data_IF_301315484245
#
_entry.id   IF_301315484245
#
_cell.length_a   1.000
_cell.length_b   1.000
_cell.length_c   1.000
_cell.angle_alpha   90.00
_cell.angle_beta   90.00
_cell.angle_gamma   90.00
#
_symmetry.space_group_name_H-M   'P 1'
#
loop_
_entity.id
_entity.type
_entity.pdbx_description
1 polymer ?
#
# COMPACT_ATOMS: atom_id res chain seq x y z
N UNK A 1 20.04 26.46 -8.28
CA UNK A 1 18.84 26.47 -9.74
C UNK A 1 19.60 27.70 -9.91
N UNK A 2 18.69 27.87 -11.49
CA UNK A 2 19.77 28.79 -12.26
C UNK A 2 18.34 29.15 -13.20
N UNK A 3 18.69 30.60 -13.90
CA UNK A 3 17.89 31.19 -14.84
C UNK A 3 16.59 31.74 -14.11
N UNK A 4 15.51 31.68 -14.54
CA UNK A 4 14.18 31.67 -13.57
C UNK A 4 13.77 30.78 -12.37
N UNK A 5 14.38 29.64 -12.45
CA UNK A 5 14.01 28.80 -11.85
C UNK A 5 13.90 29.51 -10.21
N UNK A 6 15.09 30.39 -9.48
CA UNK A 6 15.08 30.89 -8.00
C UNK A 6 13.62 31.62 -7.77
N UNK A 7 13.65 32.33 -9.18
CA UNK A 7 12.13 33.27 -8.80
C UNK A 7 10.97 32.08 -8.93
N UNK A 8 10.80 31.59 -9.58
CA UNK A 8 9.98 30.37 -9.27
C UNK A 8 9.43 29.49 -8.17
N UNK A 9 10.69 29.35 -7.79
CA UNK A 9 10.93 28.47 -6.47
C UNK A 9 10.24 29.40 -5.24
N UNK A 10 10.51 30.87 -5.48
CA UNK A 10 10.39 31.42 -4.24
C UNK A 10 8.91 32.14 -4.60
N UNK A 11 8.07 31.69 -5.51
CA UNK A 11 6.31 32.32 -6.20
C UNK A 11 5.95 31.09 -5.83
N UNK A 12 6.45 29.83 -6.15
CA UNK A 12 5.38 28.52 -5.49
C UNK A 12 5.67 28.46 -4.23
N UNK A 13 6.75 28.80 -3.09
CA UNK A 13 6.75 28.71 -2.50
C UNK A 13 5.67 29.55 -0.83
N UNK A 14 6.16 30.92 -1.46
CA UNK A 14 5.13 31.63 -1.29
C UNK A 14 3.34 31.61 -1.25
N UNK A 15 3.19 31.05 -2.42
CA UNK A 15 1.78 30.37 -2.75
C UNK A 15 1.28 29.73 -1.93
N UNK A 16 2.06 28.48 -2.00
CA UNK A 16 2.12 27.69 -0.59
C UNK A 16 1.62 28.25 0.65
N UNK A 17 2.59 29.02 1.19
CA UNK A 17 2.34 29.54 2.22
C UNK A 17 1.26 30.05 2.63
N UNK A 18 0.36 30.69 1.41
CA UNK A 18 -0.52 32.04 1.74
C UNK A 18 -1.63 31.16 1.10
N UNK A 19 -1.90 29.81 0.95
CA UNK A 19 -3.02 29.07 1.53
C UNK A 19 -3.65 28.89 -0.48
N UNK A 20 -2.91 29.29 -0.99
CA UNK A 20 -2.93 29.18 -2.61
C UNK A 20 -3.31 27.51 -3.30
N UNK A 21 -4.37 26.92 -3.24
CA UNK A 21 -4.73 25.98 -3.68
C UNK A 21 -4.60 24.92 -5.08
N UNK A 22 -4.70 26.15 -5.83
CA UNK A 22 -3.90 25.87 -7.59
C UNK A 22 -2.67 26.65 -7.96
N UNK A 23 -1.61 25.89 -8.11
CA UNK A 23 -0.31 26.69 -8.92
C UNK A 23 0.06 26.10 -10.33
N UNK A 24 0.47 26.96 -11.02
CA UNK A 24 1.21 26.22 -12.05
C UNK A 24 2.39 26.63 -12.70
N UNK A 25 3.28 25.52 -13.01
CA UNK A 25 4.99 25.77 -13.44
C UNK A 25 4.85 25.43 -14.73
N UNK A 26 4.90 26.53 -15.89
CA UNK A 26 5.19 26.73 -16.81
C UNK A 26 6.45 26.50 -17.67
N UNK A 27 6.85 25.58 -18.28
CA UNK A 27 8.34 25.42 -18.98
C UNK A 27 8.31 24.33 -19.74
N UNK A 28 9.23 24.97 -20.57
CA UNK A 28 9.47 23.20 -21.69
C UNK A 28 10.04 22.42 -21.03
N UNK A 29 10.47 21.28 -22.50
CA UNK A 29 11.11 20.35 -21.67
C UNK A 29 12.58 20.52 -21.78
N UNK A 30 13.25 20.02 -20.63
CA UNK A 30 14.54 20.29 -20.44
C UNK A 30 15.10 21.77 -19.37
N UNK A 31 13.77 22.35 -18.60
CA UNK A 31 14.07 23.50 -18.21
C UNK A 31 14.17 23.34 -16.53
N UNK A 32 13.86 21.91 -16.14
CA UNK A 32 14.45 22.01 -14.86
C UNK A 32 12.99 21.75 -13.98
N UNK A 33 11.70 22.19 -14.60
CA UNK A 33 10.65 21.77 -13.52
C UNK A 33 10.57 20.43 -12.49
N UNK A 34 11.24 19.49 -12.63
CA UNK A 34 11.64 18.52 -11.45
C UNK A 34 12.32 19.36 -10.82
N UNK A 35 13.63 19.75 -10.64
CA UNK A 35 14.28 20.65 -9.86
C UNK A 35 13.81 21.23 -9.06
N UNK A 36 13.30 22.12 -9.63
CA UNK A 36 12.04 23.46 -9.26
C UNK A 36 11.43 22.70 -8.18
N UNK A 37 10.79 21.43 -9.20
CA UNK A 37 9.46 21.34 -7.73
C UNK A 37 10.57 21.06 -6.63
N UNK A 38 11.25 20.07 -6.53
CA UNK A 38 12.20 19.26 -5.65
C UNK A 38 12.59 20.45 -4.33
N UNK A 39 13.09 21.93 -4.50
CA UNK A 39 13.35 22.83 -3.91
C UNK A 39 12.00 23.25 -3.41
N UNK A 40 11.01 22.98 -4.05
CA UNK A 40 9.69 23.38 -3.35
C UNK A 40 9.15 22.54 -2.46
N UNK A 41 9.73 21.34 -2.26
CA UNK A 41 9.32 20.27 -1.45
C UNK A 41 10.47 20.17 -0.29
N UNK A 42 11.52 20.48 -0.60
CA UNK A 42 12.62 20.55 0.42
C UNK A 42 12.39 22.01 1.14
N UNK A 43 12.01 22.87 0.72
CA UNK A 43 11.53 24.06 1.46
C UNK A 43 10.56 24.39 2.78
N UNK A 44 9.22 23.42 2.07
CA UNK A 44 7.76 23.37 2.27
C UNK A 44 7.98 22.36 3.31
N UNK A 45 8.67 20.98 3.61
CA UNK A 45 8.83 19.95 4.71
C UNK A 45 7.53 19.89 4.56
N UNK A 46 6.46 19.62 3.75
CA UNK A 46 5.54 18.38 3.61
C UNK A 46 5.29 17.45 3.00
N UNK A 47 4.71 16.07 3.73
CA UNK A 47 4.29 15.14 2.16
C UNK A 47 3.92 15.52 1.08
N UNK A 48 4.41 14.88 0.27
CA UNK A 48 4.04 15.12 -1.10
C UNK A 48 3.75 13.62 -1.91
N UNK A 49 2.75 14.19 -2.74
CA UNK A 49 2.30 13.24 -3.94
C UNK A 49 2.54 14.07 -5.60
N UNK A 50 3.22 13.22 -6.04
CA UNK A 50 3.47 13.52 -7.54
C UNK A 50 2.45 12.66 -8.62
N UNK A 51 1.74 13.06 -9.21
CA UNK A 51 1.12 11.65 -9.69
C UNK A 51 1.44 12.05 -11.37
N UNK A 52 2.10 11.06 -11.90
CA UNK A 52 2.23 11.26 -13.59
C UNK A 52 1.46 10.28 -14.43
N UNK A 53 0.99 10.56 -15.82
CA UNK A 53 -0.39 9.84 -16.43
C UNK A 53 0.17 8.39 -17.26
N UNK A 54 1.61 8.00 -16.59
CA UNK A 54 1.61 6.54 -17.32
C UNK A 54 2.93 6.10 -16.31
N UNK A 55 2.98 4.57 -15.88
CA UNK A 55 4.23 4.34 -15.49
C UNK A 55 5.62 4.71 -15.26
N UNK A 56 5.82 5.23 -17.11
CA UNK A 56 7.27 5.03 -17.39
C UNK A 56 8.09 6.45 -17.07
N UNK A 57 6.74 7.42 -16.81
CA UNK A 57 7.16 8.85 -16.43
C UNK A 57 6.80 8.77 -15.33
N UNK A 58 6.17 8.01 -14.46
CA UNK A 58 6.41 7.83 -13.19
C UNK A 58 7.74 6.99 -12.21
N UNK A 59 8.13 6.12 -13.36
CA UNK A 59 9.59 5.51 -12.67
C UNK A 59 10.55 6.61 -13.04
N UNK A 60 10.70 7.51 -14.24
CA UNK A 60 11.66 8.37 -14.40
C UNK A 60 11.26 9.50 -13.49
N UNK A 61 10.32 9.89 -12.81
CA UNK A 61 10.53 10.68 -11.86
C UNK A 61 11.04 10.48 -10.39
N UNK A 62 10.65 9.03 -10.34
CA UNK A 62 10.79 8.08 -9.44
C UNK A 62 12.95 8.10 -8.83
N UNK A 63 13.09 7.96 -9.85
CA UNK A 63 14.47 8.09 -9.79
C UNK A 63 15.09 9.11 -9.94
N UNK A 64 14.78 10.29 -10.28
CA UNK A 64 15.10 11.28 -10.18
C UNK A 64 14.78 12.15 -8.80
N UNK A 65 13.60 12.21 -8.00
CA UNK A 65 13.23 12.54 -6.95
C UNK A 65 14.43 12.07 -6.01
N UNK A 66 14.26 10.55 -5.83
CA UNK A 66 15.37 9.51 -5.20
C UNK A 66 16.33 9.88 -4.94
N UNK A 67 17.39 10.64 -6.39
CA UNK A 67 18.70 11.21 -6.53
C UNK A 67 19.09 12.56 -5.73
N UNK A 68 17.41 13.43 -5.88
CA UNK A 68 17.65 14.69 -5.07
C UNK A 68 17.18 14.66 -3.40
N UNK A 69 16.88 13.54 -3.30
CA UNK A 69 16.06 13.50 -1.53
C UNK A 69 16.33 11.98 -1.41
N UNK A 70 17.80 11.82 -1.01
CA UNK A 70 18.50 10.33 -0.31
C UNK A 70 18.40 9.93 0.50
N UNK A 71 17.94 10.85 1.21
CA UNK A 71 17.61 10.36 3.06
C UNK A 71 15.92 10.59 3.16
N UNK A 72 14.97 10.76 2.29
CA UNK A 72 13.59 10.73 2.31
C UNK A 72 12.99 9.56 2.08
N UNK A 73 11.86 9.79 2.22
CA UNK A 73 11.27 8.07 2.30
C UNK A 73 10.43 8.71 0.70
N UNK A 74 11.04 8.37 -0.13
CA UNK A 74 10.78 8.50 -2.06
C UNK A 74 10.17 7.16 -1.91
N UNK A 75 9.01 7.14 -2.14
CA UNK A 75 8.27 5.88 -2.65
C UNK A 75 7.18 5.84 -4.25
N UNK A 76 7.07 4.84 -4.63
CA UNK A 76 6.77 4.59 -6.13
C UNK A 76 5.21 3.76 -5.92
N UNK A 77 4.41 4.37 -6.41
CA UNK A 77 2.65 3.70 -6.55
C UNK A 77 2.25 4.01 -7.66
N UNK A 78 2.33 2.95 -8.02
CA UNK A 78 1.34 2.86 -9.57
C UNK A 78 0.79 1.46 -9.61
N UNK A 79 0.22 1.05 -10.92
CA UNK A 79 -0.68 -0.49 -10.96
C UNK A 79 0.60 -1.17 -10.47
N UNK A 80 0.43 -2.34 -10.00
CA UNK A 80 0.83 -3.72 -9.91
C UNK A 80 0.93 -4.64 -11.22
N UNK A 81 -0.68 -4.34 -11.98
CA UNK A 81 -0.78 -5.08 -13.25
C UNK A 81 0.33 -5.14 -14.31
N UNK A 82 0.89 -6.38 -14.87
CA UNK A 82 1.80 -6.18 -16.02
C UNK A 82 1.51 -6.61 -16.31
N UNK A 83 0.03 -7.41 -16.39
CA UNK A 83 -0.73 -8.18 -17.86
C UNK A 83 -2.29 -7.95 -17.12
N UNK A 84 -3.23 -6.85 -17.84
CA UNK A 84 -4.28 -7.64 -17.12
C UNK A 84 -5.46 -7.71 -18.77
N UNK A 85 -6.08 -8.22 -18.76
CA UNK A 85 -7.09 -9.33 -19.94
C UNK A 85 -8.38 -9.50 -19.27
N UNK A 86 -8.87 -8.40 -19.61
CA UNK A 86 -10.49 -8.47 -19.01
C UNK A 86 -11.47 -9.27 -19.98
N UNK A 87 -12.31 -9.92 -19.09
CA UNK A 87 -13.45 -11.27 -19.26
C UNK A 87 -14.09 -10.40 -20.79
N UNK A 88 -14.34 -11.27 -21.75
CA UNK A 88 -15.16 -10.78 -22.98
C UNK A 88 -16.51 -12.01 -23.53
N UNK A 89 -16.82 -12.07 -23.94
CA UNK A 89 -17.92 -12.92 -25.00
C UNK A 89 -17.96 -12.52 -26.47
N UNK A 90 -17.78 -13.30 -27.10
CA UNK A 90 -18.17 -12.80 -28.39
C UNK A 90 -19.21 -13.99 -29.17
N UNK A 91 -20.61 -13.27 -29.61
CA UNK A 91 -21.45 -14.02 -29.75
C UNK A 91 -21.08 -14.28 -30.69
N UNK A 92 -20.92 -13.92 -32.19
CA UNK A 92 -20.19 -14.43 -32.95
C UNK A 92 -19.91 -15.87 -33.41
N UNK A 93 -18.87 -16.25 -32.38
CA UNK A 93 -17.99 -17.40 -32.55
C UNK A 93 -18.43 -18.13 -31.01
N UNK A 94 -19.44 -17.52 -30.07
CA UNK A 94 -19.94 -18.15 -28.86
C UNK A 94 -18.61 -18.53 -28.05
N UNK A 95 -18.04 -17.74 -28.16
CA UNK A 95 -16.37 -17.79 -27.63
C UNK A 95 -16.51 -17.02 -26.33
N UNK A 96 -16.34 -17.41 -25.19
CA UNK A 96 -16.09 -16.38 -24.15
C UNK A 96 -14.57 -16.85 -23.40
N UNK A 97 -14.06 -15.56 -23.54
CA UNK A 97 -12.73 -15.02 -22.99
C UNK A 97 -12.66 -15.16 -21.59
N UNK A 98 -11.97 -15.84 -20.94
CA UNK A 98 -11.52 -15.80 -19.64
C UNK A 98 -10.75 -14.41 -18.99
N UNK A 99 -11.44 -13.71 -17.72
CA UNK A 99 -9.62 -12.54 -17.72
C UNK A 99 -8.85 -13.30 -16.53
N UNK A 100 -8.09 -12.79 -17.31
CA UNK A 100 -6.14 -12.94 -17.16
C UNK A 100 -5.72 -11.86 -16.21
N UNK A 101 -5.05 -12.15 -15.43
CA UNK A 101 -4.01 -11.03 -14.80
C UNK A 101 -2.99 -11.74 -14.58
N UNK A 102 -1.33 -10.85 -14.08
CA UNK A 102 -0.59 -11.11 -13.86
C UNK A 102 -0.16 -10.21 -12.84
N UNK A 103 -0.06 -10.31 -11.65
CA UNK A 103 0.46 -9.42 -10.25
C UNK A 103 2.30 -9.35 -10.44
N UNK A 104 2.92 -8.02 -10.30
CA UNK A 104 4.07 -7.57 -9.89
C UNK A 104 4.21 -7.77 -9.14
N UNK A 105 4.67 -8.65 -8.37
CA UNK A 105 5.00 -8.68 -6.97
C UNK A 105 5.78 -7.57 -6.04
N UNK A 106 7.17 -7.44 -6.89
CA UNK A 106 8.02 -6.19 -6.25
C UNK A 106 7.22 -4.71 -6.53
N UNK A 107 6.83 -4.84 -7.65
CA UNK A 107 5.69 -3.36 -7.74
C UNK A 107 4.43 -3.24 -6.34
N UNK A 108 4.14 -4.42 -5.92
CA UNK A 108 3.12 -4.52 -5.46
C UNK A 108 3.75 -4.55 -3.14
N UNK A 109 4.77 -4.65 -3.72
CA UNK A 109 5.69 -4.58 -2.24
C UNK A 109 5.89 -2.69 -2.16
N UNK A 110 6.29 -2.21 -3.65
CA UNK A 110 6.86 -0.83 -3.22
C UNK A 110 5.33 0.49 -2.75
N UNK A 111 3.94 -0.62 -3.01
CA UNK A 111 2.93 0.08 -3.17
C UNK A 111 2.26 0.42 -1.32
N UNK A 112 2.98 -1.35 -0.90
CA UNK A 112 2.84 -1.67 0.73
C UNK A 112 3.90 -0.52 1.61
N UNK A 113 4.81 -0.72 0.76
CA UNK A 113 6.16 0.47 1.50
C UNK A 113 5.52 1.98 1.56
N UNK A 114 5.13 2.02 0.72
CA UNK A 114 4.62 3.55 0.20
C UNK A 114 3.90 4.35 1.12
N UNK A 115 2.28 3.10 1.45
CA UNK A 115 1.27 3.05 2.52
C UNK A 115 1.71 3.00 3.87
N UNK A 116 2.84 2.24 4.05
CA UNK A 116 3.60 2.14 5.25
C UNK A 116 4.17 3.81 5.37
N UNK A 117 5.20 4.40 4.69
CA UNK A 117 6.05 5.35 4.95
C UNK A 117 5.01 6.40 5.22
N UNK A 118 3.81 6.40 4.59
CA UNK A 118 2.87 7.78 4.50
C UNK A 118 2.32 7.66 5.69
N UNK A 119 2.27 6.59 6.37
CA UNK A 119 1.65 6.32 8.21
C UNK A 119 2.28 6.55 9.11
N UNK A 120 3.99 6.31 8.87
CA UNK A 120 5.36 6.14 9.56
C UNK A 120 6.10 7.32 9.72
N UNK A 121 5.97 8.14 8.05
CA UNK A 121 7.08 9.06 8.18
C UNK A 121 6.62 10.34 8.14
N UNK A 122 7.05 11.58 8.08
CA UNK A 122 6.73 12.87 7.77
C UNK A 122 7.27 13.25 6.37
N UNK A 123 8.57 13.04 6.22
CA UNK A 123 9.11 13.27 5.02
C UNK A 123 8.91 12.15 3.88
N UNK A 124 7.98 11.92 3.52
CA UNK A 124 7.84 11.01 2.12
C UNK A 124 7.23 12.04 1.28
N UNK A 125 7.71 11.40 0.26
CA UNK A 125 7.32 11.80 -1.40
C UNK A 125 6.79 10.67 -2.05
N UNK A 126 5.74 10.91 -2.56
CA UNK A 126 5.28 9.48 -2.99
C UNK A 126 5.17 9.53 -4.66
N UNK A 127 5.90 9.03 -5.33
CA UNK A 127 5.57 9.20 -7.31
C UNK A 127 4.71 8.18 -7.48
N UNK A 128 3.60 8.18 -7.95
CA UNK A 128 2.40 7.85 -8.33
C UNK A 128 1.46 7.87 -10.14
N UNK A 129 1.03 6.97 -10.56
CA UNK A 129 0.48 6.92 -11.39
C UNK A 129 -0.53 7.36 -10.77
N UNK A 130 -2.29 7.32 -11.90
CA UNK A 130 -3.31 7.88 -12.06
C UNK A 130 -4.31 6.55 -11.05
N UNK A 131 -3.52 5.09 -11.09
CA UNK A 131 -3.94 4.25 -9.84
C UNK A 131 -3.82 4.62 -8.65
N UNK A 132 -3.41 5.38 -7.88
CA UNK A 132 -3.57 5.84 -6.58
C UNK A 132 -4.51 6.88 -6.75
N UNK A 133 -5.61 6.51 -7.56
CA UNK A 133 -6.78 7.77 -7.25
C UNK A 133 -8.03 6.15 -7.43
N UNK A 134 -8.37 5.56 -8.05
CA UNK A 134 -8.78 4.32 -8.17
C UNK A 134 -8.28 2.99 -6.84
N UNK A 135 -9.70 2.30 -6.69
CA UNK A 135 -9.39 1.08 -6.06
C UNK A 135 -8.58 0.49 -4.92
N UNK A 136 -8.53 1.88 -3.88
CA UNK A 136 -7.85 1.65 -2.38
C UNK A 136 -9.36 1.17 -1.81
N UNK A 137 -8.65 0.82 -0.76
CA UNK A 137 -9.67 0.15 0.51
C UNK A 137 -10.17 1.84 1.44
N UNK A 138 -11.29 1.91 2.27
CA UNK A 138 -11.24 3.08 3.10
C UNK A 138 -9.76 3.20 4.40
N UNK A 139 -8.99 4.55 4.12
CA UNK A 139 -8.28 4.76 4.58
C UNK A 139 -8.34 4.24 6.43
N UNK A 140 -9.77 4.58 6.80
CA UNK A 140 -10.31 4.64 8.47
C UNK A 140 -10.27 3.05 8.25
N UNK A 141 -10.68 2.14 7.83
CA UNK A 141 -10.82 0.92 8.09
C UNK A 141 -9.00 0.34 7.67
N UNK A 142 -8.51 0.67 6.77
CA UNK A 142 -6.89 0.44 7.11
C UNK A 142 -6.15 0.66 8.25
N UNK A 143 -6.67 2.00 8.89
CA UNK A 143 -5.69 2.72 9.98
C UNK A 143 -6.37 1.63 11.11
N UNK A 144 -7.64 1.69 11.45
CA UNK A 144 -8.36 0.80 12.70
C UNK A 144 -8.11 -0.69 12.72
N UNK A 145 -7.38 -1.52 11.24
CA UNK A 145 -7.13 -2.66 11.63
C UNK A 145 -5.67 -3.03 11.43
N UNK A 146 -4.94 -2.15 12.15
CA UNK A 146 -3.19 -1.91 12.86
C UNK A 146 -3.20 -2.90 13.72
N UNK A 147 -2.69 -3.93 13.85
CA UNK A 147 -2.06 -4.81 14.83
C UNK A 147 -1.13 -4.31 15.69
N UNK A 148 -1.38 -3.46 17.11
CA UNK A 148 -0.35 -2.89 18.09
C UNK A 148 0.25 -4.15 18.73
N UNK A 149 1.25 -4.42 19.03
CA UNK A 149 2.35 -5.14 19.34
C UNK A 149 3.43 -4.50 20.34
N UNK A 150 3.41 -4.84 21.98
CA UNK A 150 3.83 -3.94 22.89
C UNK A 150 4.31 -4.92 24.20
N UNK A 151 6.06 -5.26 24.06
CA UNK A 151 6.58 -6.44 25.22
C UNK A 151 5.77 -5.70 26.47
N UNK A 152 5.34 -6.74 27.29
CA UNK A 152 4.75 -6.77 28.82
C UNK A 152 3.27 -6.40 28.51
N UNK A 153 2.46 -6.49 27.54
CA UNK A 153 0.97 -6.73 27.35
C UNK A 153 0.76 -8.04 27.09
N UNK A 154 -0.53 -7.90 28.29
CA UNK A 154 -1.23 -9.54 28.14
C UNK A 154 -2.21 -9.66 27.15
N UNK A 155 -1.62 -10.74 26.12
CA UNK A 155 -2.88 -11.00 25.00
C UNK A 155 -2.93 -12.22 24.50
N UNK A 156 -4.03 -13.22 24.79
CA UNK A 156 -3.55 -14.45 24.19
C UNK A 156 -2.98 -14.08 22.73
N UNK A 157 -2.07 -15.36 22.24
CA UNK A 157 -1.62 -15.45 20.80
C UNK A 157 -2.44 -15.72 20.37
N UNK A 158 -3.50 -16.70 20.50
CA UNK A 158 -4.68 -16.96 19.57
C UNK A 158 -5.51 -15.44 19.27
N UNK A 159 -5.34 -14.65 19.37
CA UNK A 159 -6.03 -13.13 19.33
C UNK A 159 -5.00 -12.61 18.48
N UNK A 160 -4.12 -12.30 18.46
CA UNK A 160 -3.15 -11.70 17.74
C UNK A 160 -3.51 -12.88 16.30
N UNK A 161 -2.83 -14.54 16.23
CA UNK A 161 -3.38 -14.91 15.24
C UNK A 161 -4.60 -14.67 14.60
N UNK A 162 -5.51 -14.85 14.99
CA UNK A 162 -7.07 -14.05 14.13
C UNK A 162 -6.62 -12.86 14.00
N UNK A 163 -6.31 -11.87 14.26
CA UNK A 163 -6.08 -10.86 13.51
C UNK A 163 -5.26 -10.52 12.80
N UNK A 164 -3.96 -11.23 12.56
CA UNK A 164 -2.68 -11.42 11.40
C UNK A 164 -3.62 -12.22 10.53
N UNK A 165 -4.84 -12.45 10.46
CA UNK A 165 -5.65 -13.82 9.12
C UNK A 165 -6.84 -12.46 9.32
N UNK A 166 -7.67 -11.79 10.03
CA UNK A 166 -8.65 -10.42 9.53
C UNK A 166 -7.59 -9.16 8.38
N UNK A 167 -6.33 -9.40 8.68
CA UNK A 167 -5.96 -8.34 8.11
C UNK A 167 -4.98 -9.17 7.10
N UNK A 168 -5.42 -10.12 6.87
CA UNK A 168 -5.12 -10.68 5.44
C UNK A 168 -3.55 -11.36 4.89
N UNK A 169 -2.92 -11.82 6.58
CA UNK A 169 -2.12 -12.59 6.69
C UNK A 169 -2.08 -13.67 6.05
N UNK A 170 -1.48 -14.64 5.37
CA UNK A 170 -1.38 -16.39 5.25
C UNK A 170 -0.48 -16.83 6.48
N UNK A 171 -1.19 -17.85 6.79
CA UNK A 171 -0.54 -19.20 7.45
C UNK A 171 0.60 -19.61 6.87
N UNK A 172 1.90 -19.75 6.52
CA UNK A 172 2.23 -20.51 6.17
C UNK A 172 3.70 -20.78 7.31
N UNK A 173 3.52 -22.28 7.54
CA UNK A 173 4.77 -23.08 8.90
C UNK A 173 6.15 -23.43 7.95
N UNK A 174 5.99 -23.41 6.82
CA UNK A 174 6.73 -24.33 5.59
C UNK A 174 7.43 -22.96 5.05
N UNK A 175 6.97 -22.45 4.07
CA UNK A 175 7.69 -21.06 2.82
C UNK A 175 7.10 -19.77 3.55
N UNK A 176 7.85 -19.14 4.34
CA UNK A 176 8.08 -17.92 4.73
C UNK A 176 8.31 -16.53 3.75
N UNK A 177 7.47 -16.39 3.41
CA UNK A 177 7.92 -14.68 2.44
C UNK A 177 6.59 -13.95 2.81
N UNK A 178 6.69 -12.38 1.83
CA UNK A 178 6.16 -11.62 2.68
C UNK A 178 4.43 -11.23 2.66
N UNK A 179 3.71 -10.86 3.29
CA UNK A 179 2.62 -11.12 3.74
C UNK A 179 2.09 -12.44 4.51
N UNK A 180 3.48 -13.44 4.88
CA UNK A 180 2.83 -14.46 5.96
C UNK A 180 3.24 -14.53 6.94
N UNK A 181 2.69 -15.27 8.12
CA UNK A 181 2.92 -15.24 9.41
C UNK A 181 3.19 -17.08 9.70
N UNK A 182 4.23 -17.70 10.47
CA UNK A 182 4.41 -18.64 11.20
C UNK A 182 4.28 -18.69 12.85
N UNK A 183 4.17 -20.13 13.20
CA UNK A 183 4.08 -20.29 14.32
C UNK A 183 4.71 -21.51 14.63
N UNK A 184 5.74 -21.49 15.88
CA UNK A 184 6.27 -22.25 16.25
C UNK A 184 6.08 -22.36 17.93
N UNK A 185 5.32 -23.40 18.62
CA UNK A 185 5.30 -23.25 20.28
C UNK A 185 5.15 -21.36 20.47
N UNK A 186 5.49 -21.06 21.51
CA UNK A 186 5.45 -19.63 21.86
C UNK A 186 5.99 -18.57 21.03
N UNK A 187 6.28 -18.84 19.75
CA UNK A 187 7.18 -17.57 19.33
C UNK A 187 5.72 -17.55 17.53
N UNK A 188 5.88 -16.18 17.38
CA UNK A 188 4.60 -16.00 16.17
C UNK A 188 6.08 -15.22 15.16
N UNK A 189 6.13 -15.84 13.97
CA UNK A 189 7.19 -15.10 12.64
C UNK A 189 6.28 -14.25 12.43
N UNK A 190 6.61 -13.05 12.20
CA UNK A 190 5.80 -12.21 10.95
C UNK A 190 6.30 -11.38 10.04
N UNK A 191 6.28 -11.77 8.20
CA UNK A 191 6.70 -11.01 7.15
C UNK A 191 5.67 -10.10 6.99
N UNK A 192 5.73 -8.46 7.06
CA UNK A 192 5.74 -7.63 6.70
C UNK A 192 5.60 -7.77 4.79
N UNK A 193 4.61 -6.98 4.39
CA UNK A 193 4.50 -7.23 2.79
C UNK A 193 5.46 -5.87 2.63
N UNK A 194 5.56 -5.30 2.88
CA UNK A 194 6.67 -3.81 2.53
C UNK A 194 8.07 -4.49 2.75
N UNK A 195 8.70 -5.42 3.64
CA UNK A 195 10.13 -5.99 3.93
C UNK A 195 10.21 -6.76 2.74
N UNK A 196 11.58 -6.68 2.94
CA UNK A 196 12.65 -7.65 2.11
C UNK A 196 13.75 -8.20 3.25
N UNK A 197 14.15 -7.71 3.95
CA UNK A 197 15.22 -8.18 4.78
C UNK A 197 15.00 -8.49 5.89
N UNK A 198 13.76 -7.85 6.29
CA UNK A 198 13.27 -7.93 7.96
C UNK A 198 12.26 -8.90 8.23
N UNK A 199 12.18 -9.77 8.86
CA UNK A 199 10.98 -10.48 9.71
C UNK A 199 10.55 -9.99 11.19
N UNK A 200 9.21 -9.87 11.87
CA UNK A 200 9.21 -9.66 13.19
C UNK A 200 9.26 -10.90 14.01
N UNK A 201 9.64 -11.30 14.85
CA UNK A 201 9.28 -12.62 15.86
C UNK A 201 9.18 -12.07 17.26
N UNK A 202 8.10 -12.40 17.79
CA UNK A 202 7.53 -12.22 18.97
C UNK A 202 6.99 -13.44 19.79
N UNK A 203 7.91 -13.16 20.56
CA UNK A 203 7.90 -14.54 21.78
C UNK A 203 6.97 -14.13 23.06
N UNK A 204 6.40 -15.28 23.26
CA UNK A 204 5.11 -15.24 24.11
C UNK A 204 5.82 -15.97 25.96
N UNK A 205 5.56 -16.00 26.86
CA UNK A 205 5.29 -16.32 27.94
C UNK A 205 4.07 -16.69 28.71
N UNK A 206 2.91 -17.33 28.26
CA UNK A 206 1.62 -17.57 28.47
C UNK A 206 0.62 -16.69 27.34
N UNK A 207 -0.05 -15.90 27.84
CA UNK A 207 -0.68 -14.79 27.19
C UNK A 207 0.02 -13.26 27.28
N UNK A 208 1.26 -13.42 27.44
CA UNK A 208 2.01 -12.06 27.41
C UNK A 208 3.13 -11.82 26.99
N UNK A 209 3.38 -10.69 26.02
CA UNK A 209 4.29 -11.04 25.26
C UNK A 209 5.72 -10.46 26.26
N UNK A 210 6.58 -11.34 25.51
CA UNK A 210 7.81 -11.39 26.25
C UNK A 210 9.05 -10.43 25.89
N UNK A 211 9.34 -10.82 23.94
CA UNK A 211 9.92 -9.56 23.57
C UNK A 211 9.12 -9.74 22.19
N UNK A 212 9.85 -8.66 21.41
CA UNK A 212 9.83 -8.63 20.07
C UNK A 212 11.32 -8.01 19.45
N UNK A 213 11.31 -9.02 17.89
CA UNK A 213 12.54 -9.14 17.91
C UNK A 213 12.63 -8.89 16.26
N UNK A 214 13.37 -8.10 15.95
CA UNK A 214 13.73 -8.31 14.06
C UNK A 214 14.39 -9.02 14.03
N UNK A 215 14.10 -9.75 12.58
CA UNK A 215 14.91 -11.15 12.22
C UNK A 215 15.20 -11.33 10.97
N UNK A 216 16.20 -11.57 10.68
CA UNK A 216 17.05 -11.99 8.87
C UNK A 216 15.61 -13.33 8.95
N UNK A 217 14.83 -13.19 7.83
CA UNK A 217 14.04 -14.09 7.21
C UNK A 217 14.47 -15.48 6.93
N UNK A 218 15.15 -15.03 6.13
CA UNK A 218 16.13 -16.40 5.65
C UNK A 218 16.38 -17.42 6.89
N UNK A 219 17.50 -16.78 7.47
CA UNK A 219 18.33 -17.36 8.42
C UNK A 219 17.98 -17.52 10.29
N UNK A 220 16.60 -16.48 10.29
CA UNK A 220 16.12 -16.46 11.41
C UNK A 220 16.93 -15.48 12.33
N UNK A 221 18.31 -15.18 11.83
CA UNK A 221 19.05 -14.61 13.53
C UNK A 221 18.39 -13.47 13.60
N UNK A 222 18.63 -13.06 14.75
CA UNK A 222 18.09 -11.32 15.43
C UNK A 222 19.23 -10.77 14.80
N UNK A 223 18.22 -9.29 14.61
CA UNK A 223 19.44 -8.15 13.68
C UNK A 223 18.67 -7.27 14.48
N UNK A 224 18.18 -6.44 15.52
CA UNK A 224 17.39 -5.88 16.51
C UNK A 224 15.96 -6.42 17.27
N UNK A 225 16.19 -5.59 18.65
CA UNK A 225 14.90 -5.42 19.48
C UNK A 225 14.38 -4.70 19.48
N UNK A 226 12.49 -4.15 19.54
CA UNK A 226 11.81 -3.69 19.96
C UNK A 226 11.34 -4.09 21.11
N UNK A 227 10.94 -2.30 21.80
CA UNK A 227 10.11 -2.60 22.69
C UNK A 227 8.30 -2.70 22.12
N UNK A 228 7.75 -2.16 21.20
CA UNK A 228 6.46 -1.59 20.64
C UNK A 228 6.55 -1.43 19.66
N UNK A 229 5.51 -2.35 18.24
CA UNK A 229 5.56 -2.37 16.65
C UNK A 229 4.16 -2.50 16.36
N UNK A 230 4.36 -2.25 15.32
CA UNK A 230 2.61 -1.94 14.30
C UNK A 230 3.05 -2.93 13.13
N UNK A 231 1.91 -3.93 13.21
CA UNK A 231 1.76 -4.72 11.78
C UNK A 231 0.31 -4.07 11.25
N UNK A 232 0.88 -3.73 9.81
CA UNK A 232 0.16 -3.38 9.10
C UNK A 232 -0.14 -4.23 8.23
N UNK A 233 -1.50 -3.95 7.92
CA UNK A 233 -2.78 -4.83 6.83
C UNK A 233 -2.11 -5.33 5.34
N UNK A 234 -1.34 -6.71 5.09
CA UNK A 234 -1.13 -7.51 4.22
C UNK A 234 -1.82 -7.09 2.54
N UNK A 235 -2.72 -6.25 2.81
CA UNK A 235 -3.54 -5.98 1.46
C UNK A 235 -4.25 -4.18 1.77
N UNK A 236 -4.30 -3.63 0.35
CA UNK A 236 -4.73 -2.20 0.84
C UNK A 236 -6.46 -2.41 0.45
N UNK A 237 -6.75 -3.95 0.45
CA UNK A 237 -8.46 -4.04 0.56
C UNK A 237 -8.74 -4.84 1.76
N UNK A 238 -8.35 -4.10 2.70
CA UNK A 238 -8.80 -4.83 3.75
C UNK A 238 -10.41 -4.16 4.10
N UNK A 239 -10.93 -4.59 5.14
CA UNK A 239 -12.25 -4.27 5.76
C UNK A 239 -12.82 -4.99 6.63
N UNK A 240 -13.62 -4.41 7.56
CA UNK A 240 -14.02 -5.08 9.13
C UNK A 240 -14.96 -5.76 8.75
N UNK A 241 -14.94 -6.72 9.73
CA UNK A 241 -16.22 -8.04 9.56
C UNK A 241 -17.59 -7.30 9.44
N UNK A 242 -17.91 -6.22 9.79
CA UNK A 242 -19.74 -6.18 10.27
C UNK A 242 -19.59 -5.61 8.60
N UNK A 243 -19.00 -4.34 8.18
CA UNK A 243 -18.75 -4.02 6.61
C UNK A 243 -19.16 -5.62 5.28
N UNK A 244 -18.09 -6.43 5.94
CA UNK A 244 -18.30 -7.93 5.06
C UNK A 244 -20.00 -8.31 5.21
N UNK A 245 -20.35 -8.38 6.71
CA UNK A 245 -21.38 -8.64 6.69
C UNK A 245 -22.46 -8.28 5.80
N UNK A 246 -22.45 -6.64 5.97
CA UNK A 246 -23.30 -6.14 5.42
C UNK A 246 -23.37 -5.83 3.85
N UNK A 247 -21.98 -5.66 3.34
CA UNK A 247 -21.41 -5.86 1.88
C UNK A 247 -22.49 -7.49 1.40
N UNK A 248 -22.12 -8.37 2.32
CA UNK A 248 -23.05 -10.08 1.40
C UNK A 248 -24.36 -9.45 1.42
N UNK A 249 -25.08 -9.35 2.41
CA UNK A 249 -26.22 -8.67 2.28
C UNK A 249 -27.40 -7.78 1.10
N UNK A 250 -26.11 -6.84 1.12
CA UNK A 250 -26.51 -5.76 -0.25
C UNK A 250 -26.72 -6.89 -1.76
N UNK A 251 -25.01 -7.55 -1.71
CA UNK A 251 -24.88 -8.24 -2.86
C UNK A 251 -26.20 -9.49 -2.74
N UNK A 252 -26.39 -10.05 -2.03
CA UNK A 252 -27.73 -11.25 -1.94
C UNK A 252 -28.98 -10.78 -2.81
N UNK A 253 -29.06 -9.33 -2.12
CA UNK A 253 -30.22 -8.60 -2.23
C UNK A 253 -30.43 -8.08 -3.82
N UNK A 254 -29.19 -7.32 -4.43
CA UNK A 254 -29.29 -7.18 -5.65
C UNK A 254 -29.00 -8.54 -6.94
N UNK A 255 -28.05 -9.25 -6.48
CA UNK A 255 -28.25 -10.39 -7.25
C UNK A 255 -29.57 -11.23 -7.33
N UNK A 256 -30.70 -10.96 -6.07
CA UNK A 256 -31.75 -11.69 -6.20
C UNK A 256 -33.18 -10.59 -7.24
N UNK A 257 -32.77 -9.35 -7.32
CA UNK A 257 -33.53 -8.50 -8.22
C UNK A 257 -33.05 -8.71 -9.20
N UNK A 258 -31.69 -8.73 -9.51
CA UNK A 258 -31.04 -8.86 -11.21
C UNK A 258 -31.75 -9.76 -11.68
N UNK A 259 -31.94 -11.08 -11.36
CA UNK A 259 -32.29 -12.54 -11.58
C UNK A 259 -33.52 -12.56 -11.74
N UNK A 260 -34.40 -11.82 -10.97
CA UNK A 260 -36.13 -11.34 -11.48
C UNK A 260 -36.37 -10.59 -12.20
N UNK A 261 -35.46 -9.48 -12.42
CA UNK A 261 -35.72 -8.74 -13.44
C UNK A 261 -34.99 -9.80 -15.22
N UNK A 262 -33.98 -10.33 -15.04
CA UNK A 262 -33.59 -11.33 -16.04
C UNK A 262 -34.73 -12.19 -16.82
N UNK A 263 -35.33 -12.91 -15.68
CA UNK A 263 -36.54 -13.75 -15.65
C UNK A 263 -37.98 -13.14 -16.27
N UNK A 264 -38.06 -11.70 -15.89
CA UNK A 264 -39.51 -11.24 -16.58
C UNK A 264 -39.08 -10.92 -18.15
N UNK A 265 -37.60 -10.71 -18.47
CA UNK A 265 -37.45 -10.18 -20.03
C UNK A 265 -37.17 -11.77 -20.55
N UNK A 266 -36.99 -12.80 -20.20
CA UNK A 266 -37.02 -14.14 -20.79
C UNK A 266 -35.75 -14.19 -21.20
N UNK A 267 -34.37 -13.60 -20.56
CA UNK A 267 -33.32 -13.53 -20.71
C UNK A 267 -32.37 -14.89 -20.03
N UNK A 268 -32.96 -15.61 -19.60
CA UNK A 268 -32.25 -16.87 -18.67
C UNK A 268 -31.44 -17.35 -19.94
N UNK A 269 -30.41 -17.03 -19.40
CA UNK A 269 -29.07 -18.17 -19.91
C UNK A 269 -28.63 -19.09 -19.02
#
# INVERSE_FOLDING_TARGET
PSGDQPQAIDKLTKGLAAGIEHQVLLGVTGSGKTFTIANVIERVQRPAVIIAHNKTLAAQLYEEFKGLFPDNAVEYFVSYYDYYQPEAYLPTTDTYIEKDSAINEEIDKLRHAATHALLTRRDVIIVASVSCIYGLGSPEAYLGMIVQLEVGVEIPREEILKHLIEIQYERNDIDFHRGTFRVRGDVVEIFPPYEDEQALRVEFFGDTIEAIHLIDPLRGKKTGTLTRTAVYPSSHYVTTRDNLKRATADIRAELALTLAGYKERSEER
#
